data_IF_541520811177
#
_entry.id   IF_541520811177
#
_cell.length_a   1.000
_cell.length_b   1.000
_cell.length_c   1.000
_cell.angle_alpha   90.00
_cell.angle_beta   90.00
_cell.angle_gamma   90.00
#
_symmetry.space_group_name_H-M   'P 1'
#
loop_
_entity.id
_entity.type
_entity.pdbx_description
1 polymer ?
#
# COMPACT_ATOMS: atom_id res chain seq x y z
N UNK A 1 2.28 2.92 18.33
CA UNK A 1 1.45 1.88 17.51
C UNK A 1 2.33 0.21 17.81
N UNK A 2 3.01 0.14 16.82
CA UNK A 2 3.74 -1.14 16.54
C UNK A 2 4.33 -1.52 17.83
N UNK A 3 5.30 -0.34 18.07
CA UNK A 3 6.36 -0.76 19.78
C UNK A 3 5.27 -0.68 20.88
N UNK A 4 4.31 -0.09 20.69
CA UNK A 4 3.19 -0.14 21.79
C UNK A 4 2.55 -1.68 22.00
N UNK A 5 1.69 -1.94 20.80
CA UNK A 5 1.49 -3.21 20.30
C UNK A 5 2.12 -4.44 21.33
N UNK A 6 3.38 -4.72 21.06
CA UNK A 6 4.49 -5.52 21.20
C UNK A 6 4.83 -5.31 22.60
N UNK A 7 4.75 -4.38 23.17
CA UNK A 7 4.87 -4.16 24.84
C UNK A 7 3.52 -4.19 25.50
N UNK A 8 2.40 -4.46 24.74
CA UNK A 8 1.20 -5.69 25.41
C UNK A 8 1.38 -6.61 24.87
N UNK A 9 2.51 -7.20 24.59
CA UNK A 9 2.02 -8.78 23.96
C UNK A 9 1.15 -9.14 23.19
N UNK A 10 0.76 -8.05 22.17
CA UNK A 10 -0.34 -8.06 21.10
C UNK A 10 0.57 -8.34 20.02
N UNK A 11 -0.02 -9.73 19.19
CA UNK A 11 0.47 -10.07 17.68
C UNK A 11 0.72 -9.17 16.84
N UNK A 12 1.43 -8.57 15.89
CA UNK A 12 1.47 -8.21 14.74
C UNK A 12 2.25 -8.37 13.99
N UNK A 13 1.59 -8.77 12.60
CA UNK A 13 3.00 -9.02 11.42
C UNK A 13 2.62 -8.95 10.46
N UNK A 14 1.38 -7.66 10.02
CA UNK A 14 1.03 -7.74 8.99
C UNK A 14 1.20 -5.74 8.89
N UNK A 15 1.64 -5.59 7.74
CA UNK A 15 1.49 -3.73 7.20
C UNK A 15 0.37 -3.68 6.25
N UNK A 16 -0.41 -2.81 6.03
CA UNK A 16 -0.93 -2.59 4.75
C UNK A 16 -0.82 -1.14 4.13
N UNK A 17 -0.08 -0.91 3.23
CA UNK A 17 0.36 0.43 2.63
C UNK A 17 -0.69 0.76 1.68
N UNK A 18 -1.84 1.59 2.33
CA UNK A 18 -2.76 2.16 0.94
C UNK A 18 -2.88 3.42 0.16
N UNK A 19 -3.52 3.87 -0.57
CA UNK A 19 -3.24 4.84 -1.49
C UNK A 19 -2.10 5.14 -2.67
N UNK A 20 -1.05 3.90 -2.96
CA UNK A 20 0.16 3.75 -3.59
C UNK A 20 -0.26 3.77 -4.78
N UNK A 21 0.70 5.49 -5.60
CA UNK A 21 0.39 5.74 -6.82
C UNK A 21 1.21 4.31 -7.23
N UNK A 22 1.12 3.60 -8.14
CA UNK A 22 2.17 2.27 -8.68
C UNK A 22 1.79 2.41 -10.14
N UNK A 23 0.98 2.58 -10.97
CA UNK A 23 0.94 2.77 -12.11
C UNK A 23 1.43 4.30 -13.05
N UNK A 24 2.15 5.00 -12.49
CA UNK A 24 2.69 6.16 -13.22
C UNK A 24 3.83 6.36 -14.27
N UNK A 25 3.90 5.08 -14.59
CA UNK A 25 5.08 4.81 -15.90
C UNK A 25 4.38 5.50 -17.24
N UNK A 26 4.93 6.54 -17.94
CA UNK A 26 4.60 6.80 -18.75
C UNK A 26 3.50 8.44 -18.66
N UNK A 27 2.91 8.20 -17.31
CA UNK A 27 2.08 9.47 -17.24
C UNK A 27 2.76 11.21 -17.11
N UNK A 28 1.91 12.04 -18.34
CA UNK A 28 2.11 13.18 -18.07
C UNK A 28 1.87 14.28 -17.01
N UNK A 29 1.30 13.61 -15.90
CA UNK A 29 1.20 14.04 -14.63
C UNK A 29 2.57 14.34 -13.60
N UNK A 30 2.83 15.59 -13.75
CA UNK A 30 3.84 15.84 -12.97
C UNK A 30 3.42 15.60 -11.54
N UNK A 31 2.44 16.09 -10.85
CA UNK A 31 1.58 16.23 -9.69
C UNK A 31 1.57 14.69 -9.04
N UNK A 32 1.47 13.80 -10.05
CA UNK A 32 1.13 12.32 -9.67
C UNK A 32 2.83 11.73 -9.88
N UNK A 33 3.65 12.12 -10.50
CA UNK A 33 4.81 11.76 -10.47
C UNK A 33 5.87 12.33 -8.91
N UNK A 34 5.46 13.24 -8.83
CA UNK A 34 6.00 14.32 -7.55
C UNK A 34 5.88 13.25 -6.41
N UNK A 35 4.52 12.80 -6.35
CA UNK A 35 3.47 11.78 -4.95
C UNK A 35 4.04 10.78 -5.21
N UNK A 36 4.33 9.95 -6.34
CA UNK A 36 4.73 8.81 -6.74
C UNK A 36 6.13 8.63 -5.91
N UNK A 37 7.48 9.50 -6.68
CA UNK A 37 8.81 9.80 -5.63
C UNK A 37 8.25 10.02 -4.50
N UNK A 38 7.51 11.07 -3.47
CA UNK A 38 7.53 10.83 -2.12
C UNK A 38 7.30 9.33 -1.92
N UNK A 39 6.17 9.00 -1.85
CA UNK A 39 5.41 7.68 -1.51
C UNK A 39 6.81 6.80 -1.65
N UNK A 40 7.47 6.27 -2.60
CA UNK A 40 8.53 5.75 -2.89
C UNK A 40 9.25 5.81 -1.47
N UNK A 41 9.86 7.16 -1.35
CA UNK A 41 11.23 7.08 -0.21
C UNK A 41 10.19 6.66 1.13
N UNK A 42 9.56 6.90 1.29
CA UNK A 42 8.60 6.26 2.47
C UNK A 42 8.57 4.78 2.56
N UNK A 43 8.06 4.13 1.17
CA UNK A 43 7.72 2.65 0.94
C UNK A 43 9.00 1.66 1.26
N UNK A 44 10.49 2.42 1.06
CA UNK A 44 11.41 1.75 0.96
C UNK A 44 11.75 1.92 2.81
N UNK A 45 11.77 2.91 2.92
CA UNK A 45 11.77 3.06 4.51
C UNK A 45 11.26 1.85 5.37
N UNK A 46 9.92 1.87 4.77
CA UNK A 46 8.84 0.99 5.30
C UNK A 46 9.36 -0.60 5.41
N UNK A 47 9.44 -0.65 4.14
CA UNK A 47 10.17 -2.28 3.84
C UNK A 47 11.63 -2.57 4.93
N UNK A 48 12.18 -1.47 5.15
CA UNK A 48 13.58 -1.33 5.77
C UNK A 48 13.90 -1.56 6.62
N UNK A 49 12.74 -0.69 7.42
CA UNK A 49 11.92 -0.82 9.28
C UNK A 49 11.31 -2.31 9.40
N UNK A 50 10.44 -2.98 8.58
CA UNK A 50 9.70 -3.54 8.82
C UNK A 50 9.90 -5.28 8.27
N UNK A 51 11.07 -5.54 7.73
CA UNK A 51 11.64 -6.47 6.88
C UNK A 51 11.25 -8.06 7.61
N UNK A 52 10.58 -8.14 8.45
CA UNK A 52 10.12 -9.65 9.27
C UNK A 52 8.29 -9.15 9.32
N UNK A 53 8.01 -8.13 8.51
CA UNK A 53 6.29 -8.30 8.95
C UNK A 53 6.36 -8.54 6.74
N UNK A 54 4.67 -8.47 6.73
CA UNK A 54 4.16 -8.83 5.78
C UNK A 54 3.50 -7.45 5.25
N UNK A 55 4.04 -7.05 4.07
CA UNK A 55 4.25 -5.80 3.87
C UNK A 55 2.87 -5.59 2.42
N UNK A 56 1.51 -5.11 2.62
CA UNK A 56 0.54 -5.21 1.64
C UNK A 56 0.86 -4.31 1.03
N UNK A 57 0.87 -3.64 -0.53
CA UNK A 57 1.31 -2.77 -1.17
C UNK A 57 -0.08 -2.32 -2.04
N UNK A 58 -1.50 -1.71 -1.65
CA UNK A 58 -2.57 -1.02 -2.26
C UNK A 58 -2.55 0.29 -3.37
N UNK A 59 -2.58 -0.13 -4.31
CA UNK A 59 -2.91 1.00 -5.44
C UNK A 59 -4.19 2.18 -4.98
N UNK A 60 -3.47 3.05 -5.09
CA UNK A 60 -5.13 4.13 -5.01
C UNK A 60 -5.80 4.27 -6.76
N UNK A 61 -6.70 3.51 -6.03
CA UNK A 61 -8.03 3.64 -6.91
C UNK A 61 -8.69 5.08 -7.14
N UNK A 62 -9.13 5.24 -8.03
CA UNK A 62 -9.58 6.10 -8.90
C UNK A 62 -11.35 6.84 -8.30
N UNK A 63 -11.84 5.43 -7.84
CA UNK A 63 -13.03 5.92 -7.19
C UNK A 63 -13.50 5.45 -5.74
N UNK A 64 -14.40 6.07 -4.93
CA UNK A 64 -14.52 5.72 -3.79
C UNK A 64 -14.84 4.07 -3.55
N UNK A 65 -14.16 3.24 -2.61
CA UNK A 65 -14.55 1.85 -2.76
C UNK A 65 -15.71 1.43 -1.52
N UNK A 66 -16.89 1.79 -2.39
CA UNK A 66 -17.76 1.77 -1.42
C UNK A 66 -19.05 0.56 -2.29
N UNK A 67 -19.71 -0.26 -1.08
CA UNK A 67 -20.48 -1.35 -1.51
C UNK A 67 -20.07 -2.17 -1.88
N UNK A 68 -20.53 -3.51 -1.83
CA UNK A 68 -20.39 -4.77 -1.36
C UNK A 68 -19.21 -5.50 -2.38
N UNK A 69 -19.55 -5.27 -3.92
CA UNK A 69 -19.08 -5.51 -5.28
C UNK A 69 -18.15 -4.87 -4.84
N UNK A 70 -17.73 -3.16 -4.86
CA UNK A 70 -16.35 -2.58 -4.71
C UNK A 70 -15.34 -2.93 -3.94
N UNK A 71 -15.73 -3.41 -2.64
CA UNK A 71 -15.29 -3.90 -1.40
C UNK A 71 -14.80 -5.50 -1.76
N UNK A 72 -15.32 -5.85 -2.50
CA UNK A 72 -15.27 -7.42 -2.74
C UNK A 72 -13.62 -7.42 -3.73
N UNK A 73 -14.17 -6.68 -4.80
CA UNK A 73 -12.97 -6.56 -5.84
C UNK A 73 -11.50 -5.65 -5.42
N UNK A 74 -11.99 -4.94 -4.68
CA UNK A 74 -11.00 -4.64 -3.55
C UNK A 74 -9.68 -5.20 -2.68
N UNK A 75 -10.80 -6.05 -2.07
CA UNK A 75 -10.42 -7.14 -0.72
C UNK A 75 -9.30 -8.29 -1.69
N UNK A 76 -9.56 -8.60 -2.82
CA UNK A 76 -9.04 -9.64 -4.16
C UNK A 76 -7.08 -9.09 -3.73
N UNK A 77 -7.05 -7.69 -3.88
CA UNK A 77 -6.06 -7.34 -3.93
C UNK A 77 -4.95 -7.86 -2.61
N UNK A 78 -5.63 -7.95 -1.26
CA UNK A 78 -4.87 -8.08 0.02
C UNK A 78 -4.30 -9.64 -0.21
N UNK A 79 -4.93 -10.15 -0.86
CA UNK A 79 -4.77 -11.57 -1.04
C UNK A 79 -3.57 -11.96 -1.94
N UNK A 80 -3.91 -11.48 -3.29
CA UNK A 80 -3.30 -11.69 -4.64
C UNK A 80 -1.97 -9.94 -4.37
N UNK A 81 -1.29 -10.25 -4.84
CA UNK A 81 -0.10 -8.67 -4.67
C UNK A 81 -0.18 -8.23 -6.30
N UNK A 82 -0.99 -6.54 -6.30
CA UNK A 82 -1.19 -6.26 -6.97
C UNK A 82 -0.26 -5.93 -8.39
N UNK A 83 -0.35 -6.75 -9.51
CA UNK A 83 1.02 -6.29 -10.37
C UNK A 83 0.13 -5.09 -11.04
N UNK A 84 2.14 -4.01 -10.91
CA UNK A 84 1.58 -3.07 -11.79
C UNK A 84 1.96 -4.08 -13.68
N UNK A 85 0.68 -3.29 -14.23
CA UNK A 85 0.84 -3.36 -15.72
C UNK A 85 1.68 -2.54 -16.38
N UNK A 86 3.10 -2.77 -16.68
CA UNK A 86 3.86 -2.09 -17.19
C UNK A 86 3.71 -1.87 -19.15
#
# INVERSE_FOLDING_TARGET
MIQELTAYEIDTHNIVVNQLLLNVKGSGCQQCLSRHRMQQKYLDQIMELYEDFHIIKLPQVSTEVRGVEALKKFSEMLIKPYQVVS
#
